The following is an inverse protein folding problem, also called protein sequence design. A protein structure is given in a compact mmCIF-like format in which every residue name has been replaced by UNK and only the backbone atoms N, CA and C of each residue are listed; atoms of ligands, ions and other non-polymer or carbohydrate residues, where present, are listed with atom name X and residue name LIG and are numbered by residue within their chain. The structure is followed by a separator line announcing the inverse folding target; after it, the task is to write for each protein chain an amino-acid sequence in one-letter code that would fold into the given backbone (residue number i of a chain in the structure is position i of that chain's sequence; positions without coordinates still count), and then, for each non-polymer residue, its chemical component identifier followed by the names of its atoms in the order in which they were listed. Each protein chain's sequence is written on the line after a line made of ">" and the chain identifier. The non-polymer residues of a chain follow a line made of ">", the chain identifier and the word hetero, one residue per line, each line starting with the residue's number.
data_IF_019329224328
#
_entry.id   IF_019329224328
#
_cell.length_a   1.000
_cell.length_b   1.000
_cell.length_c   1.000
_cell.angle_alpha   90.00
_cell.angle_beta   90.00
_cell.angle_gamma   90.00
#
_symmetry.space_group_name_H-M   'P 1'
#
loop_
_entity.id
_entity.type
_entity.pdbx_description
1 polymer ?
#
# COMPACT_ATOMS: atom_id res chain seq x y z
N UNK A 1 -1.83 14.39 -42.15
CA UNK A 1 -0.98 13.24 -41.45
C UNK A 1 -1.70 13.10 -40.20
N UNK A 2 -2.93 11.63 -39.68
CA UNK A 2 -3.74 12.08 -38.13
C UNK A 2 -2.23 11.12 -37.40
N UNK A 3 -2.52 11.47 -35.89
CA UNK A 3 -1.72 11.63 -35.01
C UNK A 3 -2.29 10.17 -34.74
N UNK A 4 -1.67 8.85 -34.11
CA UNK A 4 -1.61 7.83 -34.00
C UNK A 4 -1.28 7.67 -32.45
N UNK A 5 -2.27 7.80 -31.66
CA UNK A 5 -2.24 7.39 -30.10
C UNK A 5 -1.41 6.18 -29.94
N UNK A 6 -0.18 5.88 -29.57
CA UNK A 6 0.27 4.30 -28.80
C UNK A 6 -0.59 3.91 -27.81
N UNK A 7 -1.21 2.92 -27.44
CA UNK A 7 -1.53 2.57 -26.36
C UNK A 7 -0.51 1.27 -25.44
N UNK A 8 0.31 1.84 -24.70
CA UNK A 8 0.90 0.42 -24.38
C UNK A 8 0.13 -0.34 -23.32
N UNK A 9 0.12 -1.35 -23.86
CA UNK A 9 -0.64 -2.38 -23.70
C UNK A 9 -0.79 -3.28 -22.12
N UNK A 10 0.66 -3.21 -21.53
CA UNK A 10 0.77 -3.64 -20.34
C UNK A 10 0.63 -2.54 -19.03
N UNK A 11 1.15 -0.71 -19.60
CA UNK A 11 0.19 -0.04 -18.51
C UNK A 11 -0.82 -0.04 -18.72
N UNK A 12 -1.51 0.00 -19.74
CA UNK A 12 -3.28 -0.66 -19.49
C UNK A 12 -3.71 -1.66 -18.83
N UNK A 13 -3.18 -2.57 -18.99
CA UNK A 13 -3.60 -3.84 -18.08
C UNK A 13 -3.31 -3.54 -16.96
N UNK A 14 -2.37 -3.02 -15.98
CA UNK A 14 -1.76 -2.60 -15.05
C UNK A 14 -2.97 -1.44 -14.41
N UNK A 15 -3.56 -0.71 -15.10
CA UNK A 15 -4.54 0.41 -14.91
C UNK A 15 -5.68 -0.55 -14.70
N UNK A 16 -6.16 -1.15 -15.65
CA UNK A 16 -7.76 -2.05 -15.12
C UNK A 16 -7.69 -2.60 -13.96
N UNK A 17 -6.24 -3.53 -13.73
CA UNK A 17 -6.35 -4.40 -12.44
C UNK A 17 -6.21 -3.12 -11.37
N UNK A 18 -5.88 -1.54 -11.55
CA UNK A 18 -5.96 -1.18 -10.50
C UNK A 18 -6.96 -0.50 -10.17
N UNK A 19 -8.28 -0.40 -11.14
CA UNK A 19 -9.52 0.17 -11.05
C UNK A 19 -10.40 -0.67 -10.58
N UNK A 20 -10.29 -2.04 -10.89
CA UNK A 20 -11.21 -3.37 -10.73
C UNK A 20 -11.13 -3.58 -9.29
N UNK A 21 -9.71 -3.42 -9.07
CA UNK A 21 -8.94 -3.72 -7.34
C UNK A 21 -9.63 -2.89 -6.22
N UNK A 22 -9.11 -1.49 -6.99
CA UNK A 22 -9.69 -0.52 -6.09
C UNK A 22 -11.62 -0.49 -5.76
N UNK A 23 -12.14 -0.86 -6.44
CA UNK A 23 -14.09 -0.93 -6.31
C UNK A 23 -14.11 -1.75 -5.26
N UNK A 24 -13.34 -3.59 -5.51
CA UNK A 24 -14.00 -3.99 -4.70
C UNK A 24 -13.32 -3.91 -3.38
N UNK A 25 -11.94 -3.34 -3.66
CA UNK A 25 -11.14 -3.29 -2.08
C UNK A 25 -12.05 -2.21 -0.60
N UNK A 26 -12.12 -0.99 -1.54
CA UNK A 26 -12.75 0.06 -0.84
C UNK A 26 -14.22 -0.19 -0.74
N UNK A 27 -14.92 -1.07 -1.06
CA UNK A 27 -16.59 -1.16 -0.91
C UNK A 27 -16.61 -1.46 0.06
N UNK A 28 -18.30 -0.86 1.23
CA UNK A 28 -18.26 -0.53 2.67
C UNK A 28 -18.62 -2.29 2.91
N UNK A 29 -18.53 -3.22 1.87
CA UNK A 29 -19.14 -4.69 2.11
C UNK A 29 -18.55 -5.42 3.23
N UNK A 30 -16.61 -4.70 3.12
CA UNK A 30 -16.03 -5.49 4.25
C UNK A 30 -14.67 -5.54 3.69
N UNK A 31 -13.57 -5.01 4.67
CA UNK A 31 -12.33 -4.51 4.79
C UNK A 31 -11.69 -6.53 4.11
N UNK A 32 -10.82 -6.31 3.25
CA UNK A 32 -10.71 -7.92 2.76
C UNK A 32 -8.85 -7.35 3.23
N UNK A 33 -8.50 -8.26 4.23
CA UNK A 33 -7.31 -8.19 4.72
C UNK A 33 -5.44 -8.95 4.50
N UNK A 34 -6.44 -10.06 3.22
CA UNK A 34 -5.34 -11.29 2.83
C UNK A 34 -5.74 -10.92 0.70
N UNK A 35 -4.80 -10.99 0.34
CA UNK A 35 -4.57 -11.45 -0.70
C UNK A 35 -5.58 -12.32 -1.37
N UNK A 36 -5.49 -13.31 -0.69
CA UNK A 36 -6.58 -14.73 -1.18
C UNK A 36 -7.89 -14.18 -1.49
N UNK A 37 -8.29 -13.94 -0.18
CA UNK A 37 -9.57 -13.23 -0.15
C UNK A 37 -10.27 -12.21 -1.30
N UNK A 38 -9.31 -11.56 -1.67
CA UNK A 38 -9.11 -10.43 -2.36
C UNK A 38 -9.23 -10.58 -4.02
N UNK A 39 -8.72 -11.39 -4.12
CA UNK A 39 -8.15 -12.78 -5.31
C UNK A 39 -10.02 -13.42 -5.36
N UNK A 40 -10.31 -14.22 -4.43
CA UNK A 40 -11.55 -14.96 -4.70
C UNK A 40 -12.62 -14.01 -4.90
N UNK A 41 -12.78 -12.95 -4.63
CA UNK A 41 -13.59 -11.95 -4.87
C UNK A 41 -13.61 -11.16 -6.32
N UNK A 42 -12.43 -11.08 -6.72
CA UNK A 42 -11.80 -10.56 -8.26
C UNK A 42 -12.06 -11.14 -9.15
N UNK A 43 -11.98 -12.72 -8.90
CA UNK A 43 -12.55 -14.09 -9.64
C UNK A 43 -13.97 -14.32 -10.03
N UNK A 44 -15.02 -13.88 -8.57
CA UNK A 44 -16.51 -14.07 -8.92
C UNK A 44 -16.50 -12.90 -9.04
N UNK A 45 -16.28 -11.88 -9.33
CA UNK A 45 -16.64 -10.67 -10.08
C UNK A 45 -16.30 -10.72 -11.87
N UNK A 46 -15.59 -11.76 -12.10
CA UNK A 46 -15.14 -12.27 -13.47
C UNK A 46 -13.78 -12.32 -13.60
N UNK A 47 -13.10 -10.86 -13.20
CA UNK A 47 -11.73 -10.82 -13.35
C UNK A 47 -10.91 -12.53 -13.60
N UNK A 48 -9.73 -12.13 -14.66
CA UNK A 48 -8.76 -13.07 -15.02
C UNK A 48 -7.41 -12.37 -14.35
N UNK A 49 -7.47 -11.81 -12.87
CA UNK A 49 -6.44 -11.52 -12.70
C UNK A 49 -5.42 -12.20 -11.91
N UNK A 50 -3.94 -12.46 -12.18
CA UNK A 50 -3.29 -13.39 -11.13
C UNK A 50 -3.01 -12.87 -9.76
N UNK A 51 -2.81 -14.10 -8.69
CA UNK A 51 -2.85 -13.74 -7.22
C UNK A 51 -1.19 -13.07 -7.14
N UNK A 52 -0.29 -12.96 -7.97
CA UNK A 52 0.56 -12.23 -7.97
C UNK A 52 0.40 -10.35 -8.04
N UNK A 53 -0.31 -10.69 -9.25
CA UNK A 53 -0.57 -8.87 -9.58
C UNK A 53 -1.95 -8.74 -8.54
N UNK A 54 -2.70 -9.13 -7.83
CA UNK A 54 -3.55 -8.81 -6.84
C UNK A 54 -2.43 -8.77 -5.09
N UNK A 55 -1.64 -9.38 -5.17
CA UNK A 55 -0.83 -9.37 -3.98
C UNK A 55 0.17 -8.17 -4.21
N UNK A 56 0.51 -7.92 -4.93
CA UNK A 56 1.24 -6.78 -5.58
C UNK A 56 0.72 -5.24 -5.18
N UNK A 57 -0.37 -5.38 -5.55
CA UNK A 57 -1.41 -4.21 -5.79
C UNK A 57 -1.82 -3.92 -4.34
N UNK A 58 -2.04 -4.94 -3.65
CA UNK A 58 -2.53 -4.62 -2.28
C UNK A 58 -1.55 -4.78 -1.24
N UNK A 59 0.14 -4.71 -1.61
CA UNK A 59 0.88 -4.51 -0.73
C UNK A 59 1.64 -2.94 -0.57
N UNK A 60 1.07 -2.32 -1.68
CA UNK A 60 0.90 -1.17 -1.90
C UNK A 60 -0.27 -0.04 -1.26
N UNK A 61 -1.14 -0.77 -0.92
CA UNK A 61 -2.29 -0.10 -0.36
C UNK A 61 -1.83 0.73 1.04
N UNK A 62 -1.90 1.46 1.60
CA UNK A 62 -1.72 2.56 2.54
C UNK A 62 -2.43 1.64 3.88
N UNK A 63 -3.98 1.38 3.72
CA UNK A 63 -4.79 0.88 4.57
C UNK A 63 -4.51 -0.70 4.74
N UNK A 64 -3.82 -1.25 3.84
CA UNK A 64 -3.16 -2.73 3.94
C UNK A 64 -1.74 -2.92 4.86
N UNK A 65 -1.31 -1.96 5.02
CA UNK A 65 0.07 -1.29 5.78
C UNK A 65 -0.18 -1.09 7.51
N UNK A 66 -1.48 -0.12 7.59
CA UNK A 66 -1.80 0.07 8.66
C UNK A 66 -2.12 -0.68 9.65
N UNK A 67 -2.93 -1.92 8.80
CA UNK A 67 -3.30 -3.21 9.86
C UNK A 67 -2.28 -4.13 9.20
N UNK A 68 -1.25 -4.37 8.76
CA UNK A 68 -0.05 -5.48 8.69
C UNK A 68 -0.01 -5.52 10.08
N UNK A 69 0.69 -6.91 10.33
CA UNK A 69 1.34 -7.00 11.67
C UNK A 69 2.39 -6.35 11.22
N UNK A 70 3.28 -5.83 12.64
CA UNK A 70 4.51 -5.07 13.24
C UNK A 70 5.64 -5.87 12.63
N UNK A 71 6.79 -5.18 11.62
CA UNK A 71 7.75 -5.59 11.37
C UNK A 71 8.69 -6.10 12.62
N UNK A 72 9.36 -7.54 12.41
CA UNK A 72 9.76 -8.30 13.20
C UNK A 72 11.20 -7.15 13.45
N UNK A 73 11.74 -6.91 12.50
CA UNK A 73 12.86 -6.19 12.39
C UNK A 73 13.10 -5.09 11.70
N UNK A 74 12.87 -3.71 11.76
CA UNK A 74 13.14 -2.33 11.38
C UNK A 74 14.53 -2.15 11.70
N UNK A 75 15.55 -1.99 10.35
CA UNK A 75 17.15 -1.59 9.90
C UNK A 75 16.77 -0.30 10.89
N UNK A 76 17.55 0.03 12.08
CA UNK A 76 18.09 1.64 12.30
C UNK A 76 19.27 1.77 11.52
N UNK A 77 19.03 2.79 10.92
CA UNK A 77 20.76 3.02 10.11
C UNK A 77 21.22 4.02 11.30
N UNK A 78 22.20 3.81 11.49
CA UNK A 78 23.41 4.37 12.95
C UNK A 78 23.50 5.82 11.75
N UNK A 79 23.17 7.04 12.76
CA UNK A 79 23.47 8.59 11.85
C UNK A 79 25.03 8.84 12.67
N UNK A 80 26.22 8.15 13.03
CA UNK A 80 27.29 8.68 13.36
C UNK A 80 28.04 9.44 11.96
N UNK A 81 28.01 8.97 10.88
CA UNK A 81 28.61 9.60 10.19
C UNK A 81 27.63 10.70 9.15
N UNK A 82 26.83 10.90 9.83
CA UNK A 82 26.34 12.32 8.95
C UNK A 82 27.02 13.67 9.84
N UNK A 83 27.11 14.45 8.66
CA UNK A 83 27.95 15.66 8.97
C UNK A 83 27.82 16.94 8.81
N UNK A 84 26.36 16.83 7.75
CA UNK A 84 25.46 17.98 7.79
C UNK A 84 24.11 17.75 8.18
N UNK A 85 23.38 18.41 9.04
CA UNK A 85 22.38 17.96 9.87
C UNK A 85 21.08 18.09 8.82
N UNK A 86 20.93 18.34 7.80
CA UNK A 86 20.43 18.91 7.11
C UNK A 86 20.00 18.30 6.02
N UNK A 87 20.94 17.58 5.58
CA UNK A 87 20.87 16.56 4.11
C UNK A 87 19.93 15.55 4.48
N UNK A 88 20.08 14.78 5.60
CA UNK A 88 18.74 13.76 5.87
C UNK A 88 17.62 14.21 6.80
N UNK A 89 17.27 15.59 6.27
CA UNK A 89 15.78 15.78 6.60
C UNK A 89 14.97 14.51 5.48
N UNK A 90 15.44 12.62 6.76
CA UNK A 90 14.26 12.18 6.11
C UNK A 90 12.80 12.85 7.03
N UNK A 91 12.03 12.53 5.81
CA UNK A 91 10.27 12.87 5.70
C UNK A 91 9.86 12.63 7.14
N UNK A 92 10.20 12.96 7.91
CA UNK A 92 9.70 13.01 9.56
C UNK A 92 8.35 13.01 10.08
N UNK A 93 7.51 12.47 8.99
CA UNK A 93 6.42 12.29 8.76
C UNK A 93 5.30 11.14 8.56
N UNK A 94 6.38 9.58 8.64
CA UNK A 94 5.45 8.79 8.69
C UNK A 94 6.54 7.57 9.57
N UNK A 95 7.13 7.96 10.80
CA UNK A 95 7.17 7.11 12.05
C UNK A 95 5.64 7.36 12.59
N UNK A 96 5.03 5.64 12.18
CA UNK A 96 3.88 5.50 13.02
C UNK A 96 4.24 5.44 14.05
N UNK A 97 4.30 6.09 15.33
CA UNK A 97 5.04 5.85 16.65
C UNK A 97 3.85 5.25 17.23
N UNK A 98 4.31 3.71 17.38
CA UNK A 98 4.10 2.91 18.35
C UNK A 98 3.81 3.41 19.71
N UNK A 99 2.88 4.08 20.25
CA UNK A 99 2.85 4.32 21.71
C UNK A 99 2.27 3.82 22.54
N UNK A 100 2.67 3.07 24.13
CA UNK A 100 1.78 2.52 24.79
C UNK A 100 1.87 2.95 26.05
N UNK A 101 0.14 3.56 25.88
CA UNK A 101 -0.68 3.65 27.00
C UNK A 101 -1.45 2.78 28.09
N UNK A 102 -0.86 2.34 28.85
CA UNK A 102 -1.13 1.10 29.98
C UNK A 102 -0.55 -0.07 29.50
N UNK A 103 -1.53 -0.90 28.99
CA UNK A 103 -1.28 -2.28 28.24
C UNK A 103 -1.39 -2.25 26.85
N UNK A 104 -2.06 -1.86 26.66
CA UNK A 104 -2.63 -1.57 25.01
C UNK A 104 -1.64 -0.40 24.34
N UNK A 105 -1.17 -1.31 23.12
CA UNK A 105 -0.30 -0.12 22.12
C UNK A 105 -1.43 0.24 21.09
N UNK A 106 -0.70 1.81 21.10
CA UNK A 106 -1.94 2.70 19.66
C UNK A 106 -0.77 2.74 19.08
N UNK A 107 -0.98 2.49 17.56
CA UNK A 107 -0.65 2.91 16.25
C UNK A 107 -1.16 4.14 15.76
N UNK A 108 -0.18 5.70 15.93
CA UNK A 108 -0.56 6.95 15.32
C UNK A 108 -0.33 6.89 14.41
N UNK A 109 -1.28 6.85 12.98
CA UNK A 109 -1.05 7.56 11.67
C UNK A 109 -1.41 9.20 11.54
N UNK A 110 -0.29 10.16 10.79
CA UNK A 110 -0.90 11.31 10.18
C UNK A 110 -1.41 10.81 9.10
N UNK A 111 -2.55 10.76 8.72
CA UNK A 111 -3.30 11.43 7.35
C UNK A 111 -3.30 12.72 6.98
N UNK A 112 -2.11 12.98 6.11
CA UNK A 112 -1.92 14.69 5.05
C UNK A 112 -3.16 14.01 4.06
N UNK A 113 -4.04 14.27 4.30
CA UNK A 113 -5.52 15.02 2.97
C UNK A 113 -4.70 15.95 2.00
N UNK A 114 -4.07 15.90 0.96
CA UNK A 114 -3.64 16.32 0.04
C UNK A 114 -4.41 16.86 -0.70
#
# INVERSE_FOLDING_TARGET
>A
MIPVISIDTGKAHKLDISIALQKIYYHPSGYQRTSKKLYEISQKAGFDFTVAEVQEWLERQVLHQIHKSRPKYIPCVSFNNITVPFEVLQTDILYMPYDKVGDTTYMFCLALLL
#
